data_IF_184674631745
#
_entry.id   IF_184674631745
#
_cell.length_a   1.000
_cell.length_b   1.000
_cell.length_c   1.000
_cell.angle_alpha   90.00
_cell.angle_beta   90.00
_cell.angle_gamma   90.00
#
_symmetry.space_group_name_H-M   'P 1'
#
loop_
_entity.id
_entity.type
_entity.pdbx_description
1 polymer ?
#
# COMPACT_ATOMS: atom_id res chain seq x y z
N UNK A 1 20.76 5.25 -19.11
CA UNK A 1 21.20 4.69 -18.59
C UNK A 1 19.61 3.93 -19.18
N UNK A 2 20.03 2.73 -20.10
CA UNK A 2 18.91 2.22 -20.39
C UNK A 2 19.63 0.52 -20.52
N UNK A 3 19.19 -0.66 -20.22
CA UNK A 3 19.64 -1.40 -19.82
C UNK A 3 18.84 -3.01 -19.72
N UNK A 4 18.84 -3.85 -20.26
CA UNK A 4 17.63 -4.72 -20.66
C UNK A 4 18.82 -6.27 -20.03
N UNK A 5 18.33 -7.08 -19.59
CA UNK A 5 18.80 -8.14 -19.20
C UNK A 5 17.75 -9.30 -19.14
N UNK A 6 18.50 -10.39 -19.33
CA UNK A 6 17.17 -11.74 -18.86
C UNK A 6 16.66 -12.33 -17.81
N UNK A 7 17.15 -12.04 -16.75
CA UNK A 7 16.84 -12.24 -15.14
C UNK A 7 15.92 -11.05 -14.87
N UNK A 8 15.66 -9.98 -15.51
CA UNK A 8 15.12 -8.51 -15.27
C UNK A 8 13.53 -9.20 -15.93
N UNK A 9 12.37 -8.94 -14.57
CA UNK A 9 11.17 -9.97 -15.23
C UNK A 9 9.86 -8.53 -15.81
N UNK A 10 10.47 -7.27 -15.32
CA UNK A 10 9.56 -5.84 -15.72
C UNK A 10 10.38 -4.67 -15.91
N UNK A 11 9.75 -4.00 -17.14
CA UNK A 11 10.85 -2.77 -17.18
C UNK A 11 10.32 -1.74 -16.41
N UNK A 12 11.57 -1.42 -15.16
CA UNK A 12 11.77 -0.59 -14.39
C UNK A 12 12.35 1.01 -14.86
N UNK A 13 11.83 1.94 -14.51
CA UNK A 13 12.39 3.37 -14.48
C UNK A 13 12.77 3.72 -13.16
N UNK A 14 13.97 4.21 -12.51
CA UNK A 14 14.57 5.21 -11.39
C UNK A 14 15.10 6.00 -11.85
N UNK A 15 14.50 7.14 -11.54
CA UNK A 15 14.05 8.18 -11.50
C UNK A 15 15.07 9.17 -10.44
N UNK A 16 16.54 9.29 -10.22
CA UNK A 16 17.44 10.09 -9.06
C UNK A 16 17.30 11.82 -9.48
N UNK A 17 16.92 12.33 -8.33
CA UNK A 17 17.32 13.89 -7.89
C UNK A 17 18.45 13.62 -6.70
N UNK A 18 19.50 13.63 -7.34
CA UNK A 18 20.27 13.43 -5.88
C UNK A 18 21.15 15.13 -5.17
N UNK A 19 21.27 14.74 -3.82
CA UNK A 19 21.26 15.58 -2.99
C UNK A 19 22.50 15.46 -2.25
N UNK A 20 22.89 16.19 -1.01
CA UNK A 20 24.25 15.97 -0.26
C UNK A 20 23.38 15.08 0.94
N UNK A 21 23.42 14.08 1.09
CA UNK A 21 23.59 13.39 2.70
C UNK A 21 23.98 14.24 3.86
N UNK A 22 22.87 14.16 4.78
CA UNK A 22 22.99 14.77 5.85
C UNK A 22 24.55 14.24 6.59
N UNK A 23 25.44 15.25 7.39
CA UNK A 23 26.51 15.32 7.87
C UNK A 23 26.24 14.31 9.18
N UNK A 24 26.92 13.22 9.38
CA UNK A 24 26.84 12.36 10.44
C UNK A 24 26.17 13.21 11.79
N UNK A 25 27.66 14.28 12.11
CA UNK A 25 27.36 14.95 13.36
C UNK A 25 26.16 15.82 13.43
N UNK A 26 25.42 15.97 12.24
CA UNK A 26 23.94 16.51 12.55
C UNK A 26 22.82 15.65 12.55
N UNK A 27 23.35 14.28 12.56
CA UNK A 27 22.05 13.24 12.42
C UNK A 27 21.32 13.37 13.88
N UNK A 28 22.05 13.41 14.80
CA UNK A 28 21.54 13.67 16.07
C UNK A 28 20.86 15.33 16.70
N UNK A 29 20.51 16.19 15.84
CA UNK A 29 20.20 17.24 16.00
C UNK A 29 17.93 17.35 15.70
N UNK A 30 17.68 17.85 15.74
CA UNK A 30 16.62 18.68 15.99
C UNK A 30 15.78 18.64 14.97
N UNK A 31 16.88 19.15 13.98
CA UNK A 31 16.82 19.47 12.82
C UNK A 31 16.81 17.98 11.26
N UNK A 32 17.19 17.15 12.04
CA UNK A 32 17.25 16.05 11.52
C UNK A 32 15.90 15.32 11.27
N UNK A 33 15.23 15.40 12.79
CA UNK A 33 14.14 14.91 12.93
C UNK A 33 12.97 15.52 12.19
N UNK A 34 13.20 16.62 12.02
CA UNK A 34 12.57 17.75 11.42
C UNK A 34 12.28 17.71 9.56
N UNK A 35 13.35 17.20 9.73
CA UNK A 35 13.56 16.78 8.08
C UNK A 35 13.07 15.63 7.65
N UNK A 36 13.15 14.02 8.75
CA UNK A 36 13.05 13.18 7.98
C UNK A 36 11.19 13.03 8.33
N UNK A 37 10.88 13.14 9.62
CA UNK A 37 9.37 13.75 9.09
C UNK A 37 8.73 14.25 8.21
N UNK A 38 9.52 15.34 7.97
CA UNK A 38 9.35 16.26 6.38
C UNK A 38 9.03 15.07 5.26
N UNK A 39 10.04 14.53 4.98
CA UNK A 39 10.04 13.46 3.88
C UNK A 39 9.97 12.47 4.02
N UNK A 40 9.39 11.83 4.98
CA UNK A 40 8.18 10.92 5.25
C UNK A 40 6.99 11.43 4.58
N UNK A 41 6.03 12.35 5.00
CA UNK A 41 5.25 12.99 4.73
C UNK A 41 5.02 13.35 3.26
N UNK A 42 6.02 13.91 2.73
CA UNK A 42 6.13 14.08 1.59
C UNK A 42 6.01 13.26 0.01
N UNK A 43 6.54 12.06 0.71
CA UNK A 43 6.64 10.97 0.28
C UNK A 43 4.94 9.91 0.32
N UNK A 44 4.81 9.95 0.93
CA UNK A 44 3.36 9.88 1.65
C UNK A 44 2.37 10.57 0.94
N UNK A 45 2.44 11.83 0.78
CA UNK A 45 1.31 12.01 0.26
C UNK A 45 1.50 12.22 -1.56
N UNK A 46 2.91 12.03 -2.20
CA UNK A 46 2.83 11.82 -3.27
C UNK A 46 2.64 10.54 -3.98
N UNK A 47 2.88 9.73 -3.33
CA UNK A 47 2.26 8.40 -3.25
C UNK A 47 1.04 7.59 -3.49
N UNK A 48 0.64 8.13 -2.48
CA UNK A 48 -1.22 8.28 -2.72
C UNK A 48 -1.65 9.14 -3.78
N UNK A 49 -1.07 10.19 -4.20
CA UNK A 49 -1.44 10.65 -5.57
C UNK A 49 -0.98 9.69 -6.60
N UNK A 50 -0.06 8.70 -6.73
CA UNK A 50 0.28 8.07 -7.58
C UNK A 50 -0.66 6.81 -7.73
N UNK A 51 -0.75 6.30 -6.41
CA UNK A 51 -1.84 5.19 -6.42
C UNK A 51 -3.12 5.58 -6.99
N UNK A 52 -4.26 6.77 -6.76
CA UNK A 52 -5.30 7.14 -7.19
C UNK A 52 -4.88 6.67 -8.90
N UNK A 53 -3.58 7.09 -9.57
CA UNK A 53 -3.99 7.13 -10.77
C UNK A 53 -3.72 5.42 -11.29
N UNK A 54 -3.07 4.39 -10.21
CA UNK A 54 -3.56 3.38 -11.05
C UNK A 54 -4.74 2.49 -10.44
N UNK A 55 -5.77 3.50 -10.10
CA UNK A 55 -7.17 2.87 -10.00
C UNK A 55 -8.05 2.97 -11.20
N UNK A 56 -7.56 3.62 -12.30
CA UNK A 56 -8.41 3.98 -13.47
C UNK A 56 -8.17 2.84 -14.57
N UNK A 57 -9.33 3.23 -15.15
CA UNK A 57 -9.53 2.39 -16.32
C UNK A 57 -8.43 1.63 -17.04
N UNK A 58 -7.76 2.51 -17.10
CA UNK A 58 -6.32 2.20 -18.01
C UNK A 58 -5.25 3.18 -17.39
N UNK A 59 -4.95 2.27 -15.91
CA UNK A 59 -3.66 3.20 -15.37
C UNK A 59 -2.70 3.32 -16.20
N UNK A 60 -1.98 4.17 -16.31
CA UNK A 60 -0.40 4.63 -16.91
C UNK A 60 0.77 4.12 -16.64
N UNK A 61 0.72 3.14 -15.43
CA UNK A 61 1.79 1.94 -15.03
C UNK A 61 1.05 1.04 -14.22
N UNK A 62 2.05 0.00 -14.10
CA UNK A 62 1.34 -1.19 -13.15
C UNK A 62 1.86 -0.52 -11.98
N UNK A 63 2.94 0.36 -11.57
CA UNK A 63 3.40 0.39 -9.91
C UNK A 63 4.30 1.88 -9.93
N UNK A 64 3.94 2.71 -9.50
CA UNK A 64 5.08 3.82 -8.87
C UNK A 64 4.86 4.59 -7.72
N UNK A 65 6.06 4.95 -7.47
CA UNK A 65 6.38 5.37 -5.74
C UNK A 65 7.24 6.47 -5.67
N UNK A 66 7.66 7.17 -4.86
CA UNK A 66 8.58 7.98 -4.32
C UNK A 66 9.33 7.25 -3.10
N UNK A 67 10.91 7.76 -2.95
CA UNK A 67 11.09 7.41 -1.67
C UNK A 67 12.63 8.50 -1.50
N UNK A 68 13.55 8.79 -0.32
CA UNK A 68 14.33 9.61 -0.46
C UNK A 68 15.45 8.71 0.71
N UNK A 69 16.57 8.24 0.30
CA UNK A 69 17.03 7.52 0.81
C UNK A 69 18.85 7.67 0.11
N UNK A 70 20.03 6.98 0.71
CA UNK A 70 21.03 6.85 -0.08
C UNK A 70 21.00 6.35 -1.33
N UNK A 71 21.29 7.49 -2.38
CA UNK A 71 21.78 7.00 -3.58
C UNK A 71 22.99 5.51 -3.94
N UNK A 72 21.93 4.37 -4.31
CA UNK A 72 22.58 3.17 -4.13
C UNK A 72 23.50 2.51 -2.84
N UNK A 73 24.63 2.37 -3.34
CA UNK A 73 25.74 1.65 -2.00
C UNK A 73 26.16 3.33 -1.42
N UNK A 74 26.01 4.44 -2.11
CA UNK A 74 26.92 5.52 -2.18
C UNK A 74 26.60 6.65 -0.78
N UNK A 75 27.27 6.44 0.04
CA UNK A 75 26.93 7.20 1.40
C UNK A 75 27.42 8.45 1.49
N UNK A 76 27.29 9.10 0.54
CA UNK A 76 27.95 10.30 0.59
C UNK A 76 26.80 11.17 -0.15
N UNK A 77 25.77 10.72 -1.03
CA UNK A 77 24.50 11.04 -1.24
C UNK A 77 23.36 10.34 -1.77
N UNK A 78 22.52 11.45 -0.63
CA UNK A 78 21.25 10.91 -1.01
C UNK A 78 20.34 11.18 -2.28
N UNK A 79 19.36 11.00 -2.44
CA UNK A 79 18.38 10.73 -3.87
C UNK A 79 16.93 10.87 -3.55
N UNK A 80 16.33 11.84 -3.56
CA UNK A 80 15.21 11.90 -3.92
C UNK A 80 14.82 10.88 -5.19
N UNK A 81 13.86 10.07 -5.05
CA UNK A 81 13.70 8.39 -6.04
C UNK A 81 12.68 8.40 -6.43
N UNK A 82 12.29 8.56 -7.69
CA UNK A 82 10.84 7.96 -8.21
C UNK A 82 11.00 6.70 -9.14
N UNK A 83 10.50 5.78 -8.99
CA UNK A 83 10.41 4.63 -9.19
C UNK A 83 9.11 4.53 -9.71
N UNK A 84 9.08 3.91 -11.07
CA UNK A 84 7.73 3.03 -11.94
C UNK A 84 7.86 1.95 -12.92
N UNK A 85 7.32 1.39 -12.33
CA UNK A 85 6.94 -0.30 -13.47
C UNK A 85 6.16 0.42 -13.88
N UNK A 86 6.51 0.08 -15.79
CA UNK A 86 6.05 0.35 -16.48
C UNK A 86 4.95 -0.78 -17.80
N UNK A 87 4.13 -0.55 -17.88
CA UNK A 87 3.64 -1.87 -18.96
C UNK A 87 4.39 -1.77 -20.22
N UNK A 88 4.92 -2.97 -20.79
CA UNK A 88 5.53 -3.25 -21.92
C UNK A 88 5.15 -2.21 -23.16
N UNK A 89 3.81 -1.94 -23.19
CA UNK A 89 3.31 -1.19 -24.27
C UNK A 89 3.43 0.26 -24.16
N UNK A 90 3.33 0.87 -23.08
CA UNK A 90 3.19 2.24 -22.38
C UNK A 90 4.48 2.74 -21.58
N UNK A 91 5.96 2.37 -21.96
CA UNK A 91 7.05 2.64 -21.06
C UNK A 91 7.01 4.45 -20.95
N UNK A 92 7.21 4.78 -21.97
CA UNK A 92 7.14 6.20 -22.00
C UNK A 92 6.20 7.08 -21.23
N UNK A 93 4.85 6.65 -21.49
CA UNK A 93 4.04 7.18 -20.77
C UNK A 93 4.06 6.64 -19.30
N UNK A 94 4.32 5.95 -18.93
CA UNK A 94 4.41 5.57 -17.75
C UNK A 94 5.93 6.48 -16.80
N UNK A 95 6.73 6.51 -17.67
CA UNK A 95 7.67 7.52 -17.06
C UNK A 95 6.97 9.23 -17.41
N UNK A 96 6.70 9.45 -18.50
CA UNK A 96 5.93 10.75 -18.53
C UNK A 96 5.15 11.03 -17.15
N UNK A 97 4.72 10.23 -16.62
CA UNK A 97 2.99 10.44 -16.03
C UNK A 97 3.63 10.46 -14.11
N UNK A 98 4.91 9.60 -13.95
CA UNK A 98 5.69 9.98 -12.63
C UNK A 98 6.46 11.81 -12.61
N UNK A 99 6.80 11.80 -13.67
CA UNK A 99 7.60 12.88 -13.79
C UNK A 99 6.39 14.16 -13.37
N UNK A 100 5.76 13.55 -14.06
CA UNK A 100 4.67 15.15 -14.40
C UNK A 100 3.79 15.26 -12.97
N UNK A 101 3.39 14.05 -12.07
CA UNK A 101 3.01 14.00 -10.85
C UNK A 101 4.25 14.73 -9.96
N UNK A 102 5.40 14.45 -10.31
CA UNK A 102 7.05 14.99 -9.08
C UNK A 102 6.55 16.33 -9.42
N UNK A 103 6.63 16.81 -10.69
CA UNK A 103 6.85 18.45 -11.79
C UNK A 103 5.40 19.30 -10.92
N UNK A 104 4.13 18.25 -10.93
CA UNK A 104 3.25 18.98 -10.59
C UNK A 104 3.24 19.16 -8.84
N UNK A 105 3.94 18.04 -8.26
CA UNK A 105 4.24 18.57 -6.50
C UNK A 105 4.81 19.75 -6.26
N UNK A 106 6.26 19.67 -6.93
CA UNK A 106 7.39 20.45 -6.88
C UNK A 106 6.44 22.58 -7.37
N UNK A 107 6.05 22.45 -8.54
CA UNK A 107 5.18 23.27 -8.98
C UNK A 107 4.23 24.28 -7.74
N UNK A 108 3.13 23.32 -7.51
CA UNK A 108 2.00 23.50 -6.94
C UNK A 108 1.97 23.10 -5.19
N UNK A 109 2.76 22.22 -5.17
CA UNK A 109 3.04 21.63 -3.48
C UNK A 109 1.41 20.90 -3.00
N UNK A 110 1.42 20.57 -2.09
CA UNK A 110 0.43 19.31 -1.19
C UNK A 110 -0.25 20.56 -0.91
N UNK A 111 -1.88 19.90 -1.01
CA UNK A 111 -2.59 20.67 -0.10
C UNK A 111 -2.80 20.34 1.18
N UNK A 112 -3.87 21.07 2.44
CA UNK A 112 -3.29 21.03 3.87
C UNK A 112 -4.73 19.95 3.87
N UNK A 113 -5.14 19.26 3.47
CA UNK A 113 -6.26 18.24 3.19
C UNK A 113 -5.46 17.02 3.10
N UNK A 114 -4.28 17.04 2.17
CA UNK A 114 -3.57 15.46 1.99
C UNK A 114 -2.17 15.64 3.10
N UNK A 115 -1.90 16.70 3.45
CA UNK A 115 -0.55 17.00 5.18
C UNK A 115 -1.87 16.58 5.79
N UNK A 116 -2.84 17.08 6.31
CA UNK A 116 -3.93 16.32 7.46
C UNK A 116 -3.42 15.12 7.87
N UNK A 117 -3.91 14.49 6.70
CA UNK A 117 -4.39 13.01 6.87
C UNK A 117 -3.22 12.02 6.97
N UNK A 118 -1.90 12.69 6.11
CA UNK A 118 -0.54 12.25 6.22
C UNK A 118 -0.05 12.70 7.50
N UNK A 119 -0.29 12.95 8.32
CA UNK A 119 0.18 13.79 9.44
C UNK A 119 -0.85 12.62 10.34
N UNK A 120 -2.10 13.06 10.37
CA UNK A 120 -2.53 11.88 11.13
C UNK A 120 -2.13 10.26 11.01
N UNK A 121 -1.87 9.83 9.51
CA UNK A 121 -1.11 8.57 9.87
C UNK A 121 -0.25 8.44 10.17
N UNK A 122 0.78 9.30 10.29
CA UNK A 122 2.10 9.02 10.46
C UNK A 122 2.07 8.92 12.50
N UNK A 123 1.13 10.25 13.19
CA UNK A 123 0.87 10.32 14.34
C UNK A 123 0.48 9.03 15.04
N UNK A 124 -0.86 8.54 13.99
CA UNK A 124 -1.53 6.81 14.53
C UNK A 124 -0.25 6.04 14.67
N UNK A 125 0.77 5.74 13.90
CA UNK A 125 1.38 4.77 14.10
C UNK A 125 2.69 4.70 14.80
N UNK A 126 2.88 6.18 14.97
CA UNK A 126 3.91 6.71 16.16
C UNK A 126 3.10 5.97 17.38
N UNK A 127 2.15 6.39 17.80
CA UNK A 127 1.08 6.19 18.82
C UNK A 127 1.15 4.42 19.00
N UNK A 128 0.90 3.61 17.85
CA UNK A 128 0.85 2.58 17.89
C UNK A 128 2.24 1.73 18.80
N UNK A 129 3.27 2.42 17.66
CA UNK A 129 4.58 1.87 18.23
C UNK A 129 5.13 2.43 20.40
N UNK A 130 4.36 3.24 20.49
CA UNK A 130 4.91 4.05 21.87
C UNK A 130 3.81 3.24 22.60
N UNK A 131 2.09 2.63 22.44
CA UNK A 131 1.45 2.09 23.21
C UNK A 131 2.16 0.38 23.16
N UNK A 132 2.50 -0.19 21.61
CA UNK A 132 3.67 -1.15 22.05
C UNK A 132 4.54 -1.53 22.39
N UNK A 133 5.01 -0.50 23.46
CA UNK A 133 6.58 -0.19 23.68
C UNK A 133 7.39 -1.51 24.27
N UNK A 134 6.67 -1.89 25.16
CA UNK A 134 6.34 -3.04 26.28
C UNK A 134 6.50 -4.59 25.59
N UNK A 135 6.03 -4.30 24.18
CA UNK A 135 5.77 -5.63 23.81
C UNK A 135 6.39 -6.00 22.16
N UNK A 136 7.48 -5.03 22.06
CA UNK A 136 8.50 -4.78 20.64
C UNK A 136 9.07 -6.04 20.41
N UNK A 137 9.55 -6.66 19.36
CA UNK A 137 10.12 -7.83 19.66
C UNK A 137 11.46 -7.19 19.38
N UNK A 138 12.63 -8.41 19.62
CA UNK A 138 13.58 -8.20 19.59
C UNK A 138 14.41 -8.25 18.15
N UNK A 139 13.52 -8.57 16.66
CA UNK A 139 13.93 -7.74 15.89
C UNK A 139 13.92 -6.65 15.34
N UNK A 140 12.65 -5.92 15.84
CA UNK A 140 12.49 -4.24 15.48
C UNK A 140 13.80 -3.69 16.37
N UNK A 141 14.45 -4.23 17.73
CA UNK A 141 15.77 -3.41 18.30
C UNK A 141 17.11 -3.61 17.45
N UNK A 142 16.85 -4.64 16.46
CA UNK A 142 18.37 -5.37 15.64
C UNK A 142 18.14 -4.37 15.18
N UNK A 143 16.96 -3.90 13.66
CA UNK A 143 17.31 -2.96 13.05
C UNK A 143 17.46 -1.95 13.35
N UNK A 144 16.96 -1.05 14.43
CA UNK A 144 17.65 0.14 14.85
C UNK A 144 18.85 0.01 14.93
N UNK A 145 19.38 -0.93 15.88
CA UNK A 145 20.61 -0.88 16.13
C UNK A 145 21.89 -0.58 15.22
N UNK A 146 21.31 -1.69 13.74
CA UNK A 146 21.99 -2.17 13.16
C UNK A 146 22.39 -0.77 11.67
N UNK A 147 21.17 0.23 11.77
CA UNK A 147 21.36 1.35 11.26
C UNK A 147 21.96 2.27 12.01
N UNK A 148 21.93 2.62 13.40
CA UNK A 148 22.83 3.18 13.90
C UNK A 148 24.28 2.56 13.94
N UNK A 149 24.59 1.44 13.86
CA UNK A 149 26.10 1.18 13.52
C UNK A 149 26.50 1.78 12.58
N UNK A 150 25.82 1.26 11.60
CA UNK A 150 26.18 1.59 10.12
C UNK A 150 25.81 2.99 9.57
N UNK A 151 24.70 3.81 10.37
CA UNK A 151 24.63 4.71 9.20
C UNK A 151 24.84 6.38 10.02
N UNK A 152 24.71 5.84 11.67
CA UNK A 152 24.98 6.72 12.36
C UNK A 152 23.40 7.31 12.64
N UNK A 153 22.32 6.55 12.56
CA UNK A 153 21.13 6.58 13.24
C UNK A 153 20.98 7.38 14.35
N UNK A 154 20.21 8.11 14.99
CA UNK A 154 20.06 8.45 16.34
C UNK A 154 18.84 7.31 16.90
N UNK A 155 19.11 6.94 18.17
CA UNK A 155 18.36 6.11 19.44
C UNK A 155 17.55 6.51 20.23
N UNK A 156 16.67 7.43 19.74
CA UNK A 156 16.19 8.53 20.99
C UNK A 156 15.06 7.59 21.93
N UNK A 157 14.57 6.48 21.23
CA UNK A 157 13.83 5.74 22.39
C UNK A 157 12.46 6.19 21.93
N UNK A 158 11.15 5.17 21.78
CA UNK A 158 10.05 6.02 21.24
C UNK A 158 9.29 6.17 22.03
N UNK A 159 10.02 6.41 23.64
CA UNK A 159 9.22 7.67 24.51
C UNK A 159 9.32 9.03 24.26
N UNK A 160 10.77 9.24 23.61
CA UNK A 160 11.19 10.33 23.48
C UNK A 160 10.50 11.34 21.66
N UNK A 161 10.92 9.74 20.99
CA UNK A 161 10.33 10.31 19.10
C UNK A 161 8.74 10.70 19.56
N UNK A 162 8.21 9.72 20.13
CA UNK A 162 6.88 10.39 20.40
C UNK A 162 6.06 12.15 21.20
N UNK A 163 7.20 11.88 22.18
CA UNK A 163 7.63 13.01 22.68
C UNK A 163 7.32 14.28 21.93
N UNK A 164 8.78 14.26 21.08
CA UNK A 164 9.21 15.23 20.52
C UNK A 164 8.21 15.74 19.39
N UNK A 165 7.38 14.54 18.63
CA UNK A 165 7.08 14.35 17.29
C UNK A 165 5.43 14.83 17.56
N UNK A 166 5.06 14.68 18.46
CA UNK A 166 3.48 14.88 18.82
C UNK A 166 3.93 16.73 19.43
N UNK A 167 4.69 17.28 19.56
CA UNK A 167 5.32 18.84 19.57
C UNK A 167 5.53 19.22 18.77
N UNK A 168 5.94 18.53 17.78
CA UNK A 168 6.48 19.92 16.47
C UNK A 168 5.94 19.56 15.21
N UNK A 169 5.15 18.47 15.09
CA UNK A 169 4.08 17.89 13.81
C UNK A 169 3.04 19.28 13.69
N UNK A 170 2.35 19.71 14.99
CA UNK A 170 1.41 21.01 14.79
C UNK A 170 1.82 21.99 14.61
N UNK A 171 2.70 22.30 14.81
CA UNK A 171 3.94 23.51 14.47
C UNK A 171 4.41 23.79 12.77
N UNK A 172 4.73 22.53 12.22
CA UNK A 172 5.00 22.45 10.98
C UNK A 172 3.71 22.61 9.84
N UNK A 173 3.74 23.92 9.21
CA UNK A 173 2.88 23.81 8.41
C UNK A 173 2.82 23.11 7.07
N UNK A 174 2.36 23.12 6.12
CA UNK A 174 2.16 22.24 4.62
C UNK A 174 3.40 23.12 3.78
N UNK A 175 3.30 24.49 4.02
CA UNK A 175 4.26 25.19 3.46
C UNK A 175 5.19 25.11 3.48
N UNK A 176 5.75 24.68 4.82
CA UNK A 176 7.68 24.34 4.71
C UNK A 176 7.67 23.10 4.27
N UNK A 177 6.96 22.01 4.09
CA UNK A 177 6.81 21.09 3.23
C UNK A 177 7.03 21.08 1.44
N UNK A 178 6.19 21.91 0.95
CA UNK A 178 6.01 22.31 -0.21
C UNK A 178 7.38 22.82 -0.64
N UNK A 179 8.45 23.82 0.35
CA UNK A 179 9.29 24.26 -0.40
C UNK A 179 10.04 23.28 0.00
N UNK A 180 10.27 22.40 0.69
CA UNK A 180 11.60 21.18 0.89
C UNK A 180 11.19 20.13 -0.72
N UNK A 181 9.76 19.88 -0.76
CA UNK A 181 9.94 19.61 -2.09
C UNK A 181 9.88 20.39 -3.21
N UNK A 182 10.44 21.60 -3.29
CA UNK A 182 10.91 22.66 -4.32
C UNK A 182 12.38 22.31 -4.22
N UNK A 183 13.23 21.77 -3.24
CA UNK A 183 14.50 21.75 -3.24
C UNK A 183 14.78 20.26 -3.20
N UNK A 184 14.25 19.11 -2.94
CA UNK A 184 14.30 17.69 -3.47
C UNK A 184 14.22 17.11 -5.10
N UNK A 185 13.26 18.49 -5.87
CA UNK A 185 13.54 17.99 -7.29
C UNK A 185 13.62 19.21 -8.01
N UNK A 186 15.03 18.58 -8.13
CA UNK A 186 15.71 19.89 -9.18
C UNK A 186 16.46 19.59 -10.46
N UNK A 187 16.91 20.48 -11.45
CA UNK A 187 17.24 20.23 -12.88
C UNK A 187 18.82 20.09 -13.25
N UNK A 188 19.32 19.71 -11.73
CA UNK A 188 20.61 18.94 -12.02
C UNK A 188 20.71 17.96 -10.93
N UNK A 189 21.84 17.09 -11.07
CA UNK A 189 22.05 16.26 -10.04
C UNK A 189 21.23 15.14 -10.53
N UNK A 190 20.62 14.79 -12.11
CA UNK A 190 19.53 13.99 -12.02
C UNK A 190 20.23 12.97 -12.92
N UNK A 191 19.47 11.61 -12.45
CA UNK A 191 20.17 10.29 -13.52
C UNK A 191 18.78 9.81 -13.75
N UNK A 192 18.71 9.25 -14.46
CA UNK A 192 17.40 8.19 -15.07
C UNK A 192 18.63 6.81 -15.54
N UNK A 193 17.57 5.31 -14.87
CA UNK A 193 18.27 4.12 -15.14
C UNK A 193 17.13 3.50 -15.14
N UNK A 194 17.02 2.83 -16.58
CA UNK A 194 15.32 2.35 -17.02
C UNK A 194 16.44 0.59 -16.94
N UNK A 195 15.56 -0.21 -16.26
CA UNK A 195 16.08 -1.96 -16.40
C UNK A 195 14.73 -2.43 -17.05
N UNK A 196 15.08 -3.38 -18.11
CA UNK A 196 13.94 -4.35 -18.49
C UNK A 196 14.17 -5.53 -18.89
N UNK A 197 13.50 -6.32 -19.47
CA UNK A 197 13.59 -7.47 -19.75
C UNK A 197 14.47 -7.82 -21.49
N UNK A 198 15.41 -8.63 -21.48
CA UNK A 198 15.74 -8.92 -22.78
C UNK A 198 15.33 -10.01 -23.31
N UNK A 199 13.66 -9.27 -23.95
CA UNK A 199 12.72 -10.18 -24.67
C UNK A 199 12.68 -10.28 -26.42
N UNK A 200 12.64 -10.55 -27.02
CA UNK A 200 12.05 -10.25 -28.54
C UNK A 200 10.51 -9.61 -28.84
N UNK A 201 11.00 -8.46 -29.57
CA UNK A 201 10.22 -7.83 -29.52
C UNK A 201 9.56 -6.24 -28.68
N UNK A 202 10.38 -6.40 -27.30
CA UNK A 202 10.29 -4.93 -26.21
C UNK A 202 11.12 -3.89 -26.88
N UNK A 203 10.86 -3.06 -26.98
CA UNK A 203 10.93 -1.77 -27.36
C UNK A 203 11.37 -0.82 -26.49
N UNK A 204 12.79 -0.82 -26.12
CA UNK A 204 12.94 0.26 -24.66
C UNK A 204 12.86 1.46 -24.93
N UNK A 205 12.71 2.48 -24.58
CA UNK A 205 13.00 3.78 -25.22
C UNK A 205 14.78 4.37 -25.22
N UNK A 206 14.60 5.47 -26.11
CA UNK A 206 16.32 5.64 -26.19
C UNK A 206 16.24 6.63 -25.36
N UNK A 207 17.51 6.78 -24.83
CA UNK A 207 18.16 8.00 -24.38
C UNK A 207 17.39 9.22 -24.25
N UNK A 208 17.33 9.56 -25.89
CA UNK A 208 16.93 11.12 -26.37
C UNK A 208 15.93 11.44 -26.74
N UNK A 209 14.41 9.92 -26.16
CA UNK A 209 13.52 9.77 -25.97
C UNK A 209 13.23 10.71 -24.46
N UNK A 210 14.05 9.84 -23.93
CA UNK A 210 13.96 9.91 -22.66
C UNK A 210 13.96 11.82 -22.53
N UNK A 211 15.56 12.00 -22.57
CA UNK A 211 15.61 13.43 -22.70
C UNK A 211 14.76 14.52 -22.95
N UNK A 212 13.86 14.17 -24.24
CA UNK A 212 12.53 14.82 -24.85
C UNK A 212 11.79 14.92 -23.35
N UNK A 213 11.14 13.28 -22.94
CA UNK A 213 10.02 13.60 -22.02
C UNK A 213 10.58 14.55 -20.88
N UNK A 214 11.73 14.37 -20.67
CA UNK A 214 11.92 15.24 -19.47
C UNK A 214 11.96 16.95 -19.56
N UNK A 215 12.23 17.02 -20.88
CA UNK A 215 12.11 18.57 -21.36
C UNK A 215 10.90 19.21 -21.18
N UNK A 216 9.97 18.44 -22.34
CA UNK A 216 8.95 18.54 -22.03
C UNK A 216 7.51 18.30 -21.06
N UNK A 217 8.22 17.93 -20.21
CA UNK A 217 7.14 17.66 -18.51
C UNK A 217 7.67 19.31 -17.87
N UNK A 218 8.68 19.64 -17.99
CA UNK A 218 9.18 20.96 -17.54
C UNK A 218 8.39 22.03 -18.30
N UNK A 219 8.46 22.20 -19.67
CA UNK A 219 7.30 23.05 -20.31
C UNK A 219 6.15 22.40 -20.29
N UNK A 220 5.23 22.12 -19.92
CA UNK A 220 4.39 21.24 -19.90
C UNK A 220 3.36 22.16 -18.55
N UNK A 221 2.25 22.77 -19.26
CA UNK A 221 1.46 23.99 -18.43
C UNK A 221 0.29 22.65 -17.41
N UNK A 222 0.92 22.55 -15.93
CA UNK A 222 0.31 21.92 -15.40
C UNK A 222 -0.84 22.80 -14.76
N UNK A 223 -1.93 21.87 -13.47
CA UNK A 223 -2.59 22.66 -12.71
C UNK A 223 -2.24 21.68 -11.80
N UNK A 224 -2.88 22.47 -10.62
CA UNK A 224 -2.68 22.11 -9.04
C UNK A 224 -3.38 20.68 -8.79
N UNK A 225 -3.15 20.01 -8.29
CA UNK A 225 -3.57 18.82 -8.00
C UNK A 225 -5.20 18.99 -6.92
N UNK A 226 -6.08 18.63 -7.68
CA UNK A 226 -7.40 18.82 -6.97
C UNK A 226 -7.77 17.69 -6.02
N UNK A 227 -6.93 17.16 -4.56
CA UNK A 227 -7.68 16.65 -3.74
C UNK A 227 -9.65 16.71 -3.30
N UNK A 228 -9.84 15.56 -3.84
CA UNK A 228 -11.50 15.10 -3.34
C UNK A 228 -11.63 14.68 -2.02
N UNK A 229 -12.18 15.25 -1.43
CA UNK A 229 -12.46 14.72 0.11
C UNK A 229 -13.81 14.64 0.27
N UNK A 230 -14.72 13.51 1.10
CA UNK A 230 -16.01 13.24 1.34
C UNK A 230 -15.82 13.73 2.72
N UNK A 231 -16.87 14.27 3.35
CA UNK A 231 -16.60 14.30 4.46
C UNK A 231 -18.44 13.76 5.07
N UNK A 232 -18.85 12.63 4.57
CA UNK A 232 -19.62 11.44 5.11
C UNK A 232 -18.80 11.06 6.25
N UNK A 233 -19.50 10.12 7.00
CA UNK A 233 -19.53 9.46 7.84
C UNK A 233 -19.48 7.61 6.64
N UNK A 234 -18.72 6.70 7.06
CA UNK A 234 -18.67 5.60 6.90
C UNK A 234 -20.50 4.51 6.62
N UNK A 235 -20.89 5.25 7.51
CA UNK A 235 -22.03 4.65 7.99
C UNK A 235 -23.08 6.10 8.37
N UNK A 236 -24.19 6.44 7.77
CA UNK A 236 -25.14 7.06 7.96
C UNK A 236 -25.80 6.66 8.81
N UNK A 237 -26.43 5.55 9.31
CA UNK A 237 -27.27 4.78 9.88
C UNK A 237 -26.79 3.66 10.82
N UNK A 238 -26.25 3.83 12.28
CA UNK A 238 -26.17 2.07 13.03
C UNK A 238 -27.53 1.25 12.49
N UNK A 239 -26.69 0.00 12.00
CA UNK A 239 -27.71 -1.75 11.99
C UNK A 239 -28.14 -1.51 12.75
N UNK A 240 -29.77 -2.03 12.84
CA UNK A 240 -30.37 -2.31 13.80
C UNK A 240 -29.68 -3.69 15.22
N UNK A 241 -29.26 -3.26 16.16
CA UNK A 241 -28.49 -4.55 16.71
C UNK A 241 -29.63 -5.78 17.15
N UNK A 242 -28.92 -7.04 17.31
CA UNK A 242 -29.58 -8.11 17.72
C UNK A 242 -29.04 -8.15 19.13
N UNK A 243 -29.74 -9.31 19.73
CA UNK A 243 -29.54 -9.38 21.32
C UNK A 243 -29.09 -10.81 21.32
N UNK A 244 -28.01 -10.69 22.50
CA UNK A 244 -27.25 -11.84 23.41
C UNK A 244 -28.51 -12.92 23.59
N UNK A 245 -28.59 -13.85 23.59
CA UNK A 245 -29.27 -14.58 24.25
C UNK A 245 -28.84 -15.59 25.45
N UNK A 246 -27.71 -16.11 24.96
CA UNK A 246 -26.35 -16.92 25.96
C UNK A 246 -24.97 -16.28 26.30
N UNK A 247 -24.42 -16.42 27.48
CA UNK A 247 -23.52 -15.91 27.90
C UNK A 247 -22.98 -17.19 28.43
N UNK A 248 -21.87 -17.83 27.75
CA UNK A 248 -20.89 -19.02 29.03
C UNK A 248 -19.29 -18.46 29.10
N UNK A 249 -18.98 -18.66 30.39
CA UNK A 249 -17.34 -18.80 30.24
C UNK A 249 -16.49 -20.68 30.41
N UNK A 250 -15.93 -20.25 29.73
CA UNK A 250 -14.49 -21.43 29.53
C UNK A 250 -13.34 -21.39 30.52
N UNK A 251 -13.46 -21.48 31.94
CA UNK A 251 -12.43 -21.25 32.64
C UNK A 251 -10.65 -21.82 32.07
N UNK A 252 -11.00 -22.88 31.38
CA UNK A 252 -10.15 -23.55 30.89
C UNK A 252 -8.81 -23.07 30.06
N UNK A 253 -9.87 -22.42 29.04
CA UNK A 253 -9.67 -21.78 27.99
C UNK A 253 -9.34 -19.94 28.40
N UNK A 254 -9.61 -19.71 29.06
CA UNK A 254 -10.12 -17.92 29.48
C UNK A 254 -11.12 -17.50 28.63
N UNK A 255 -12.14 -17.73 28.14
CA UNK A 255 -13.17 -17.61 27.47
C UNK A 255 -14.53 -17.17 27.26
N UNK A 256 -15.36 -16.79 26.88
CA UNK A 256 -16.02 -16.00 27.16
C UNK A 256 -17.12 -16.09 25.97
N UNK A 257 -18.33 -17.17 25.47
CA UNK A 257 -19.20 -17.50 24.53
C UNK A 257 -20.49 -16.82 24.49
N UNK A 258 -21.03 -15.61 23.56
CA UNK A 258 -21.70 -15.26 23.09
C UNK A 258 -22.45 -15.33 22.48
N UNK A 259 -23.97 -16.54 22.17
CA UNK A 259 -24.81 -16.85 21.35
C UNK A 259 -25.49 -15.92 21.16
N UNK A 260 -25.81 -15.22 20.00
CA UNK A 260 -26.33 -14.06 19.32
C UNK A 260 -27.58 -14.58 19.04
N UNK A 261 -29.30 -13.83 18.93
CA UNK A 261 -30.28 -13.89 18.55
C UNK A 261 -30.64 -14.65 17.24
N UNK A 262 -29.48 -14.20 16.19
CA UNK A 262 -29.56 -14.87 15.06
C UNK A 262 -28.39 -16.39 15.09
N UNK A 263 -28.52 -16.73 15.86
CA UNK A 263 -27.31 -18.00 15.90
C UNK A 263 -25.70 -17.54 16.00
N UNK A 264 -25.72 -16.81 15.72
CA UNK A 264 -24.14 -16.32 15.46
C UNK A 264 -23.39 -16.88 16.91
N UNK A 265 -22.45 -17.62 16.88
CA UNK A 265 -21.44 -17.49 18.14
C UNK A 265 -20.44 -16.77 18.01
N UNK A 266 -19.82 -15.43 19.41
CA UNK A 266 -19.07 -14.69 19.37
C UNK A 266 -18.11 -15.30 20.63
N UNK A 267 -16.52 -15.92 20.14
CA UNK A 267 -16.03 -16.66 21.80
C UNK A 267 -15.27 -15.01 22.08
N UNK A 268 -15.17 -14.28 22.93
CA UNK A 268 -13.98 -13.50 23.16
C UNK A 268 -13.14 -14.03 24.13
N UNK A 269 -11.83 -13.92 23.55
CA UNK A 269 -10.37 -14.06 24.90
C UNK A 269 -9.71 -12.58 25.06
N UNK A 270 -9.71 -12.40 26.36
CA UNK A 270 -8.92 -11.21 26.70
C UNK A 270 -7.08 -12.08 26.61
N UNK A 271 -6.15 -11.19 26.47
CA UNK A 271 -4.48 -11.11 26.46
C UNK A 271 -4.20 -9.92 26.26
N UNK A 272 -3.08 -10.28 27.01
CA UNK A 272 -1.97 -9.21 27.01
C UNK A 272 -0.65 -9.06 26.20
N UNK A 273 -0.88 -10.02 25.00
CA UNK A 273 0.69 -10.05 23.75
C UNK A 273 0.45 -8.68 23.33
N UNK A 274 -0.64 -7.83 22.70
CA UNK A 274 -0.37 -6.10 22.39
C UNK A 274 -1.53 -5.79 23.37
N UNK A 275 -0.65 -4.49 23.58
CA UNK A 275 -1.38 -3.36 24.08
C UNK A 275 -2.35 -2.92 23.25
N UNK A 276 -2.14 -2.71 21.92
CA UNK A 276 -2.90 -1.49 21.25
C UNK A 276 -3.72 -2.72 20.26
N UNK A 277 -3.71 -3.95 20.17
CA UNK A 277 -4.70 -4.72 19.18
C UNK A 277 -6.16 -5.06 19.34
N UNK A 278 -6.71 -5.52 18.59
CA UNK A 278 -8.03 -6.62 18.64
C UNK A 278 -8.33 -7.21 17.20
N UNK A 279 -7.57 -8.57 17.70
CA UNK A 279 -8.23 -9.44 16.62
C UNK A 279 -9.22 -9.77 16.39
N UNK A 280 -9.96 -9.74 15.38
CA UNK A 280 -11.42 -10.57 14.84
C UNK A 280 -10.89 -11.96 13.79
N UNK A 281 -11.78 -12.82 13.91
CA UNK A 281 -11.43 -14.12 13.27
C UNK A 281 -13.09 -14.41 12.81
N UNK A 282 -13.89 -14.32 11.92
CA UNK A 282 -15.25 -14.64 11.94
C UNK A 282 -14.76 -15.98 10.56
N UNK A 283 -15.39 -17.13 10.83
CA UNK A 283 -15.52 -18.53 10.02
C UNK A 283 -16.76 -19.30 9.77
N UNK A 284 -17.17 -19.36 8.28
CA UNK A 284 -18.11 -19.76 7.95
C UNK A 284 -17.50 -21.82 7.29
N UNK A 285 -18.37 -22.84 7.21
CA UNK A 285 -18.53 -23.48 6.40
C UNK A 285 -19.41 -23.39 5.31
N UNK A 286 -18.08 -23.88 4.31
CA UNK A 286 -18.50 -23.86 2.88
C UNK A 286 -17.47 -23.86 2.03
N UNK A 287 -16.49 -22.94 1.06
CA UNK A 287 -15.77 -22.23 0.63
C UNK A 287 -15.71 -23.19 -0.65
N UNK A 288 -14.35 -22.86 -1.53
CA UNK A 288 -14.44 -23.42 -2.92
C UNK A 288 -15.32 -24.84 -3.23
N UNK A 289 -15.40 -25.66 -2.02
CA UNK A 289 -15.95 -26.93 -2.33
C UNK A 289 -17.24 -26.64 -2.85
N UNK A 290 -18.38 -26.20 -2.34
CA UNK A 290 -19.19 -25.69 -2.72
C UNK A 290 -19.71 -25.10 -4.42
N UNK A 291 -18.85 -24.82 -5.16
CA UNK A 291 -18.55 -24.07 -6.70
C UNK A 291 -17.96 -25.33 -7.30
N UNK A 292 -18.39 -25.22 -8.85
CA UNK A 292 -18.15 -26.21 -9.74
C UNK A 292 -16.24 -25.89 -9.83
N UNK A 293 -15.86 -26.48 -10.70
CA UNK A 293 -14.48 -26.14 -11.35
C UNK A 293 -14.51 -24.98 -12.26
N UNK A 294 -15.69 -24.49 -12.77
CA UNK A 294 -15.79 -23.32 -13.72
C UNK A 294 -15.68 -21.99 -13.19
N UNK A 295 -15.38 -22.08 -11.59
CA UNK A 295 -16.23 -20.77 -10.87
C UNK A 295 -14.62 -20.52 -10.32
N UNK A 296 -13.27 -21.27 -10.47
CA UNK A 296 -12.14 -21.14 -9.98
C UNK A 296 -11.56 -20.02 -10.15
N UNK A 297 -11.87 -19.56 -11.47
CA UNK A 297 -11.32 -18.20 -11.56
C UNK A 297 -11.61 -17.05 -10.49
N UNK A 298 -13.07 -16.79 -10.67
CA UNK A 298 -13.96 -15.89 -9.73
C UNK A 298 -13.84 -16.38 -8.19
N UNK A 299 -13.21 -17.31 -7.82
CA UNK A 299 -13.07 -17.55 -6.06
C UNK A 299 -12.00 -17.24 -6.15
N UNK A 300 -10.68 -17.36 -7.48
CA UNK A 300 -9.51 -16.84 -6.89
C UNK A 300 -8.69 -15.60 -6.84
N UNK A 301 -9.94 -15.07 -7.59
CA UNK A 301 -10.43 -13.33 -8.10
C UNK A 301 -11.35 -12.69 -7.07
N UNK A 302 -11.25 -13.07 -6.07
CA UNK A 302 -12.10 -12.49 -4.92
C UNK A 302 -11.79 -11.06 -4.24
N UNK A 303 -10.47 -10.96 -4.45
CA UNK A 303 -10.11 -9.59 -4.06
C UNK A 303 -10.60 -8.73 -5.31
N UNK A 304 -11.04 -8.68 -6.09
CA UNK A 304 -11.55 -8.20 -7.30
C UNK A 304 -12.92 -7.11 -6.61
N UNK A 305 -13.43 -8.01 -5.84
CA UNK A 305 -14.38 -7.00 -5.00
C UNK A 305 -14.17 -5.96 -4.13
N UNK A 306 -13.03 -5.65 -3.78
CA UNK A 306 -12.85 -4.67 -2.77
C UNK A 306 -12.35 -4.01 -3.70
N UNK A 307 -11.89 -3.99 -4.52
CA UNK A 307 -11.10 -2.49 -5.75
C UNK A 307 -12.27 -1.32 -5.90
N UNK A 308 -13.67 -2.24 -5.73
CA UNK A 308 -14.51 -1.14 -6.03
C UNK A 308 -15.02 0.02 -4.80
N UNK A 309 -14.61 -0.22 -3.75
CA UNK A 309 -14.99 -0.06 -2.27
C UNK A 309 -16.27 -0.20 -1.57
N UNK A 310 -16.21 0.34 -0.74
CA UNK A 310 -17.20 0.15 0.37
C UNK A 310 -18.53 1.00 0.21
N UNK A 311 -19.93 0.78 0.49
CA UNK A 311 -20.90 2.07 0.20
C UNK A 311 -20.99 2.93 -0.74
N UNK A 312 -20.80 3.78 -0.04
CA UNK A 312 -20.47 5.03 -1.32
C UNK A 312 -19.56 5.89 -1.52
N UNK A 313 -18.45 4.94 -0.72
CA UNK A 313 -16.67 5.28 -1.19
C UNK A 313 -16.30 4.49 -2.03
N UNK A 314 -15.34 5.08 -3.08
CA UNK A 314 -14.43 4.25 -4.10
C UNK A 314 -13.57 3.94 -2.88
N UNK A 315 -12.53 3.25 -3.31
CA UNK A 315 -11.48 2.07 -2.98
C UNK A 315 -10.54 3.92 -2.21
N UNK A 316 -10.68 4.65 -3.05
CA UNK A 316 -9.45 6.00 -3.17
C UNK A 316 -10.05 6.85 -1.71
N UNK A 317 -11.69 7.03 -2.12
CA UNK A 317 -12.17 7.53 -0.67
C UNK A 317 -11.89 6.78 0.44
N UNK A 318 -12.70 5.66 0.65
CA UNK A 318 -12.28 4.88 1.54
C UNK A 318 -11.00 4.90 2.38
N UNK A 319 -9.60 4.82 1.37
CA UNK A 319 -8.66 5.35 2.21
C UNK A 319 -8.02 6.75 2.34
N UNK A 320 -8.86 7.33 1.84
CA UNK A 320 -8.81 9.03 2.49
C UNK A 320 -9.73 8.95 3.87
N UNK A 321 -10.91 8.42 4.13
CA UNK A 321 -11.40 8.59 5.14
C UNK A 321 -10.88 7.77 6.54
N UNK A 322 -10.60 6.76 6.24
CA UNK A 322 -9.79 5.93 6.99
C UNK A 322 -8.25 6.53 7.46
N UNK A 323 -7.81 7.55 6.87
CA UNK A 323 -6.49 8.07 7.47
C UNK A 323 -6.76 8.73 8.57
N UNK A 324 -5.31 8.08 9.82
CA UNK A 324 -5.05 8.20 11.18
C UNK A 324 -5.69 7.05 11.84
N UNK A 325 -6.82 6.38 11.35
CA UNK A 325 -7.58 4.77 12.05
C UNK A 325 -6.88 3.93 11.55
N UNK A 326 -6.41 2.76 12.80
CA UNK A 326 -5.68 1.66 12.87
C UNK A 326 -7.39 0.75 12.80
N UNK A 327 -7.70 0.28 11.66
CA UNK A 327 -8.62 -0.45 11.06
C UNK A 327 -8.49 -1.08 9.84
N UNK A 328 -9.02 -2.57 9.97
CA UNK A 328 -8.83 -3.23 8.76
C UNK A 328 -9.29 -4.11 8.96
N UNK A 329 -10.20 -4.67 7.28
CA UNK A 329 -10.67 -5.81 7.15
C UNK A 329 -10.72 -6.79 6.36
N UNK A 330 -10.48 -7.84 6.60
CA UNK A 330 -10.34 -8.83 5.01
C UNK A 330 -11.23 -9.92 4.92
N UNK A 331 -11.52 -10.38 3.93
CA UNK A 331 -12.24 -12.19 3.91
C UNK A 331 -11.44 -13.14 2.66
N UNK A 332 -12.09 -14.45 3.06
CA UNK A 332 -10.90 -15.30 2.10
C UNK A 332 -11.91 -16.33 2.23
N UNK A 333 -12.01 -17.26 1.03
CA UNK A 333 -12.26 -18.52 0.24
C UNK A 333 -11.43 -19.39 0.18
N UNK A 334 -11.29 -20.26 1.30
CA UNK A 334 -10.52 -21.10 1.13
C UNK A 334 -11.41 -22.93 0.75
N UNK A 335 -10.43 -24.05 1.11
CA UNK A 335 -11.21 -25.27 0.20
C UNK A 335 -12.70 -25.31 0.91
N UNK A 336 -13.24 -25.43 2.22
CA UNK A 336 -13.45 -25.70 2.93
C UNK A 336 -14.15 -24.71 4.06
N UNK A 337 -13.85 -23.83 3.98
CA UNK A 337 -14.58 -22.61 4.86
C UNK A 337 -14.03 -21.47 4.34
N UNK A 338 -15.28 -20.17 4.80
CA UNK A 338 -15.27 -18.80 4.96
C UNK A 338 -14.47 -18.18 5.59
N UNK A 339 -13.92 -17.03 5.35
CA UNK A 339 -13.21 -16.32 6.63
C UNK A 339 -13.26 -14.71 6.61
N UNK A 340 -13.43 -14.37 7.67
CA UNK A 340 -13.62 -12.81 7.97
C UNK A 340 -12.80 -12.44 8.39
N UNK A 341 -11.50 -11.67 8.77
CA UNK A 341 -10.23 -11.09 9.15
C UNK A 341 -10.75 -9.92 10.02
N UNK A 342 -10.28 -9.18 11.06
CA UNK A 342 -10.24 -7.72 11.51
C UNK A 342 -9.19 -7.81 12.21
N UNK A 343 -8.37 -6.16 12.47
CA UNK A 343 -7.40 -5.98 12.95
C UNK A 343 -7.74 -4.43 13.15
N UNK A 344 -7.55 -4.03 14.51
CA UNK A 344 -7.87 -2.40 14.98
C UNK A 344 -6.95 -2.51 16.51
N UNK A 345 -7.31 -0.96 16.21
CA UNK A 345 -6.68 -0.47 17.71
C UNK A 345 -8.46 -0.34 18.68
N UNK A 346 -7.87 -0.45 19.96
CA UNK A 346 -9.32 -0.44 20.62
C UNK A 346 -10.40 0.41 20.60
N UNK A 347 -9.70 2.08 20.23
CA UNK A 347 -10.38 3.22 19.86
C UNK A 347 -11.08 2.94 18.41
N UNK A 348 -10.49 2.57 17.61
CA UNK A 348 -10.73 2.30 16.30
C UNK A 348 -11.92 0.52 15.96
N UNK A 349 -12.59 -0.25 17.23
CA UNK A 349 -13.27 -0.90 17.17
C UNK A 349 -14.46 -0.82 16.52
N UNK A 350 -15.24 0.41 16.59
CA UNK A 350 -16.55 0.68 15.95
C UNK A 350 -15.85 0.56 14.63
N UNK A 351 -14.87 1.55 14.28
CA UNK A 351 -14.35 1.94 12.66
C UNK A 351 -14.24 0.12 11.43
N UNK A 352 -14.14 -0.83 12.48
CA UNK A 352 -13.31 -2.51 12.14
C UNK A 352 -14.65 -2.83 11.74
N UNK A 353 -15.92 -2.51 12.99
CA UNK A 353 -16.90 -3.58 12.54
C UNK A 353 -18.28 -2.61 11.36
N UNK A 354 -18.08 -1.06 11.20
CA UNK A 354 -18.63 -0.61 10.26
C UNK A 354 -18.17 -1.65 8.78
N UNK A 355 -16.52 -1.33 8.88
CA UNK A 355 -15.82 -2.15 7.61
C UNK A 355 -16.53 -3.04 7.06
N UNK A 356 -16.33 -4.43 8.70
CA UNK A 356 -16.74 -5.61 8.18
C UNK A 356 -18.30 -5.61 7.87
N UNK A 357 -19.39 -5.00 8.65
CA UNK A 357 -20.58 -4.70 7.73
C UNK A 357 -20.82 -4.32 6.66
N UNK A 358 -20.17 -3.46 6.56
CA UNK A 358 -20.22 -3.04 4.60
C UNK A 358 -19.59 -3.58 3.87
N UNK A 359 -18.48 -4.36 3.97
CA UNK A 359 -18.18 -5.74 3.61
C UNK A 359 -18.86 -6.82 2.87
N UNK A 360 -19.82 -7.39 4.08
CA UNK A 360 -21.18 -7.93 3.63
C UNK A 360 -22.50 -7.60 2.84
N UNK A 361 -22.37 -6.09 3.16
CA UNK A 361 -23.91 -5.99 2.76
C UNK A 361 -23.97 -4.52 1.61
N UNK A 362 -22.92 -4.10 1.40
CA UNK A 362 -22.54 -2.98 0.43
C UNK A 362 -21.14 -3.20 -0.04
N UNK A 363 -20.69 -4.10 -0.74
CA UNK A 363 -19.71 -4.09 -1.74
C UNK A 363 -19.96 -3.36 -2.54
N UNK A 364 -19.12 -2.21 -3.46
CA UNK A 364 -19.05 -1.27 -4.29
C UNK A 364 -18.89 -2.02 -5.71
N UNK A 365 -19.71 -1.63 -6.68
CA UNK A 365 -19.52 -2.03 -7.90
C UNK A 365 -18.68 -0.50 -8.43
N UNK A 366 -17.36 -1.13 -8.88
CA UNK A 366 -16.92 -0.51 -10.10
C UNK A 366 -16.29 -0.70 -11.21
N UNK A 367 -16.85 -0.74 -12.27
CA UNK A 367 -16.40 -1.12 -13.52
C UNK A 367 -14.92 -1.11 -13.92
N UNK A 368 -14.37 0.52 -14.01
CA UNK A 368 -12.93 1.02 -14.23
C UNK A 368 -12.32 0.18 -13.23
N UNK A 369 -12.55 0.41 -11.71
CA UNK A 369 -11.58 -0.06 -11.22
C UNK A 369 -11.16 -1.60 -11.47
N UNK A 370 -12.78 -2.80 -12.04
CA UNK A 370 -12.49 -4.02 -11.69
C UNK A 370 -11.46 -3.90 -13.39
N UNK A 371 -11.98 -3.66 -14.09
CA UNK A 371 -10.59 -3.02 -15.37
C UNK A 371 -9.54 -3.15 -15.33
N UNK A 372 -9.04 -2.29 -14.50
CA UNK A 372 -7.72 -1.69 -14.09
C UNK A 372 -6.85 -3.09 -13.28
N UNK A 373 -8.01 -4.17 -12.59
CA UNK A 373 -7.67 -4.86 -11.37
C UNK A 373 -7.01 -6.10 -12.48
N UNK A 374 -8.43 -6.56 -13.69
CA UNK A 374 -7.96 -7.46 -14.20
C UNK A 374 -6.34 -7.36 -15.25
N UNK A 375 -6.17 -5.84 -15.84
CA UNK A 375 -4.91 -5.20 -16.45
C UNK A 375 -3.80 -5.32 -15.56
N UNK A 376 -3.24 -5.12 -14.20
CA UNK A 376 -2.72 -5.38 -13.68
C UNK A 376 -1.85 -6.65 -13.15
N UNK A 377 -3.45 -7.32 -12.64
CA UNK A 377 -2.96 -9.05 -12.58
C UNK A 377 -2.05 -9.79 -14.00
N UNK A 378 -3.15 -9.23 -14.74
CA UNK A 378 -2.76 -10.05 -16.16
C UNK A 378 -1.70 -9.64 -16.52
N UNK A 379 -0.93 -8.35 -16.48
CA UNK A 379 0.66 -8.10 -16.51
C UNK A 379 1.13 -8.60 -15.35
N UNK A 380 1.14 -8.93 -14.17
CA UNK A 380 1.80 -9.53 -13.02
C UNK A 380 1.95 -10.82 -13.12
N UNK A 381 1.17 -11.71 -13.95
CA UNK A 381 1.22 -12.99 -14.40
C UNK A 381 2.02 -13.41 -15.14
N UNK A 382 2.11 -12.13 -16.31
CA UNK A 382 2.66 -12.72 -17.56
C UNK A 382 3.97 -12.69 -16.62
N UNK A 383 4.43 -11.81 -16.53
CA UNK A 383 6.31 -11.36 -15.70
C UNK A 383 5.71 -12.65 -15.27
N UNK A 384 5.31 -12.97 -14.04
CA UNK A 384 5.61 -14.45 -13.36
C UNK A 384 6.08 -15.73 -14.29
N UNK A 385 5.24 -15.56 -15.33
CA UNK A 385 5.60 -16.90 -16.14
C UNK A 385 7.19 -16.85 -16.39
N UNK A 386 7.73 -15.84 -16.46
CA UNK A 386 9.09 -15.38 -17.23
C UNK A 386 9.87 -16.11 -15.82
N UNK A 387 9.75 -16.27 -14.73
CA UNK A 387 10.57 -17.00 -13.97
C UNK A 387 11.14 -18.12 -13.85
N UNK A 388 12.14 -18.60 -13.99
CA UNK A 388 12.08 -20.34 -14.11
C UNK A 388 11.99 -21.00 -12.53
N UNK A 389 11.85 -20.34 -11.75
CA UNK A 389 11.42 -21.02 -10.32
C UNK A 389 9.90 -21.18 -9.94
N UNK A 390 8.90 -20.11 -10.40
CA UNK A 390 7.56 -20.46 -11.11
C UNK A 390 7.37 -21.52 -11.82
N UNK A 391 7.83 -21.26 -12.98
CA UNK A 391 7.99 -22.76 -13.55
C UNK A 391 8.16 -24.27 -13.30
N UNK A 392 9.09 -24.16 -12.40
CA UNK A 392 9.66 -25.17 -11.47
C UNK A 392 8.83 -25.43 -10.61
N UNK A 393 7.91 -24.65 -9.63
CA UNK A 393 6.79 -24.76 -8.67
C UNK A 393 5.36 -25.25 -9.55
N UNK A 394 5.18 -24.33 -10.53
CA UNK A 394 4.15 -24.93 -11.19
C UNK A 394 4.05 -26.95 -11.82
N UNK A 395 5.41 -27.24 -12.28
CA UNK A 395 5.78 -28.34 -12.77
C UNK A 395 5.71 -29.54 -11.36
N UNK A 396 5.88 -28.79 -10.57
CA UNK A 396 6.38 -29.86 -9.43
C UNK A 396 4.29 -29.96 -8.65
N UNK A 397 4.11 -28.49 -8.39
CA UNK A 397 2.33 -28.78 -8.24
C UNK A 397 1.63 -29.98 -9.21
N UNK A 398 1.81 -30.01 -10.75
CA UNK A 398 1.33 -30.26 -11.72
C UNK A 398 1.33 -31.90 -11.51
N UNK A 399 2.36 -32.40 -11.15
CA UNK A 399 2.89 -33.63 -10.77
C UNK A 399 2.50 -34.22 -9.59
N UNK A 400 2.65 -33.81 -8.71
CA UNK A 400 1.79 -34.07 -6.67
C UNK A 400 0.00 -33.98 -7.18
N UNK A 401 -0.56 -33.08 -7.69
CA UNK A 401 -1.51 -33.27 -7.88
C UNK A 401 -2.46 -33.76 -9.48
N UNK A 402 -1.71 -34.67 -9.78
CA UNK A 402 -2.12 -34.86 -11.38
C UNK A 402 -3.00 -33.79 -11.75
N UNK A 403 -2.14 -32.71 -12.42
CA UNK A 403 -3.27 -31.60 -12.87
C UNK A 403 -4.83 -30.89 -12.78
N UNK A 404 -4.66 -31.55 -11.21
CA UNK A 404 -5.95 -30.97 -10.60
C UNK A 404 -6.47 -29.69 -10.63
N UNK A 405 -7.38 -29.24 -11.97
CA UNK A 405 -7.21 -27.68 -12.06
C UNK A 405 -7.67 -26.50 -10.98
N UNK A 406 -8.03 -27.62 -9.64
CA UNK A 406 -8.20 -26.89 -8.29
C UNK A 406 -6.78 -26.12 -7.98
N UNK A 407 -5.42 -26.87 -8.11
CA UNK A 407 -4.33 -26.97 -7.46
C UNK A 407 -3.67 -26.36 -8.97
N UNK A 408 -3.64 -25.83 -9.82
CA UNK A 408 -3.12 -25.06 -11.32
C UNK A 408 -2.98 -23.39 -10.21
N UNK A 409 -1.64 -23.15 -10.80
CA UNK A 409 -2.02 -21.93 -10.49
C UNK A 409 -2.42 -20.73 -11.87
N UNK A 410 -2.95 -20.02 -11.55
CA UNK A 410 -4.29 -18.89 -12.64
C UNK A 410 -2.91 -18.26 -12.92
N UNK A 411 -3.36 -18.30 -14.88
CA UNK A 411 -2.40 -17.89 -15.80
C UNK A 411 -3.26 -16.80 -16.24
N UNK A 412 -2.15 -15.60 -16.57
CA UNK A 412 -2.25 -14.50 -17.41
C UNK A 412 -3.75 -14.99 -18.52
N UNK A 413 -3.67 -15.57 -19.08
CA UNK A 413 -4.44 -15.61 -20.21
C UNK A 413 -5.84 -15.87 -19.66
N UNK A 414 -6.00 -16.85 -18.38
CA UNK A 414 -7.42 -16.49 -17.60
C UNK A 414 -8.23 -16.07 -17.01
N UNK A 415 -7.30 -14.66 -16.51
CA UNK A 415 -7.90 -13.37 -16.44
C UNK A 415 -8.76 -12.80 -17.20
N UNK A 416 -9.02 -12.70 -18.39
CA UNK A 416 -10.17 -12.45 -18.84
C UNK A 416 -11.14 -12.91 -18.66
N UNK A 417 -11.03 -14.02 -18.71
CA UNK A 417 -12.50 -15.14 -18.38
C UNK A 417 -13.21 -14.94 -16.91
N UNK A 418 -12.41 -13.62 -15.65
CA UNK A 418 -12.75 -13.26 -15.01
C UNK A 418 -14.12 -12.39 -14.88
N UNK A 419 -15.55 -12.67 -14.42
CA UNK A 419 -16.56 -12.42 -14.29
C UNK A 419 -16.94 -11.31 -12.99
N UNK A 420 -17.40 -10.19 -13.22
CA UNK A 420 -17.52 -9.54 -12.20
C UNK A 420 -18.97 -9.59 -11.11
N UNK A 421 -19.81 -10.11 -12.05
CA UNK A 421 -21.06 -10.60 -11.59
C UNK A 421 -21.20 -11.56 -10.75
#
# INVERSE_FOLDING_TARGET
LVYQDKEQSNVQALIFNKHEATPDEQKGDMGYLVQNYATTLINNMLNARLNELVQTANPPYIYAATYDDDFFVAKTKDAFTGVVVCKEDAIENGIATLLRETERARQFGFTETEYNRARAEYLRQLESAYNERDKRKNEEYVDEYVRHFLDNEPIPGIENEYAIINQIAPAIPVAALNQMMQALVTDSNQVVAILGPDKEGLKMPTEDAIKKILKDIKAEKLTAYVDKVSDEPLMAEAPKGGKIVSEQTDDTFGTTTLTLSNGVKVIIKKTDFKADEIRMKGVSLGGSSLFPDSEIININGLDAVSVGGLGNFSAVDLEKVLAGKKASVSYGIGDKTETVNGSCSPKDFETMMQLTYLTFTAPRRDDDAFASYKNRNKAALQNMEMNPQVAFSDSVSAGIYMHHPRRARIKADMIDKMDYD
#
